data_IF_134342366063
#
_entry.id   IF_134342366063
#
_cell.length_a   1.000
_cell.length_b   1.000
_cell.length_c   1.000
_cell.angle_alpha   90.00
_cell.angle_beta   90.00
_cell.angle_gamma   90.00
#
_symmetry.space_group_name_H-M   'P 1'
#
loop_
_entity.id
_entity.type
_entity.pdbx_description
1 polymer ?
#
# COMPACT_ATOMS: atom_id res chain seq x y z
N UNK A 1 35.94 10.18 -50.54
CA UNK A 1 35.38 10.59 -52.19
C UNK A 1 33.72 10.93 -51.98
N UNK A 2 33.35 12.25 -52.25
CA UNK A 2 32.22 12.75 -52.20
C UNK A 2 30.88 11.42 -52.55
N UNK A 3 29.45 12.10 -52.06
CA UNK A 3 29.17 13.49 -52.44
C UNK A 3 27.57 12.92 -50.63
N UNK A 4 27.32 14.34 -50.30
CA UNK A 4 26.46 15.41 -50.51
C UNK A 4 25.03 14.50 -50.87
N UNK A 5 23.95 15.16 -50.20
CA UNK A 5 22.78 16.08 -50.23
C UNK A 5 21.65 15.50 -49.45
N UNK A 6 21.04 16.07 -48.34
CA UNK A 6 20.12 17.53 -48.46
C UNK A 6 18.72 16.85 -49.12
N UNK A 7 17.77 17.01 -48.57
CA UNK A 7 16.33 17.98 -48.48
C UNK A 7 15.62 17.69 -47.08
N UNK A 8 15.27 19.14 -47.27
CA UNK A 8 14.70 19.94 -46.14
C UNK A 8 13.09 20.01 -45.64
N UNK A 9 12.43 20.53 -44.68
CA UNK A 9 11.56 21.32 -44.21
C UNK A 9 10.20 20.47 -43.93
N UNK A 10 9.03 20.66 -43.08
CA UNK A 10 8.99 22.01 -42.07
C UNK A 10 7.87 21.47 -41.25
N UNK A 11 8.30 22.24 -40.22
CA UNK A 11 7.12 22.03 -38.95
C UNK A 11 6.64 23.65 -38.95
N UNK A 12 4.79 22.76 -39.02
CA UNK A 12 3.57 23.68 -39.29
C UNK A 12 3.21 24.18 -37.95
N UNK A 13 3.18 25.64 -37.98
CA UNK A 13 2.52 26.00 -36.63
C UNK A 13 1.11 26.18 -35.96
N UNK A 14 0.10 25.34 -35.38
CA UNK A 14 -0.58 26.23 -34.13
C UNK A 14 -0.59 26.36 -33.16
N UNK A 15 -0.01 27.70 -32.50
CA UNK A 15 -0.44 28.25 -31.71
C UNK A 15 -1.99 28.73 -30.89
N UNK A 16 -2.08 28.44 -29.64
CA UNK A 16 -3.20 28.81 -29.05
C UNK A 16 -4.50 28.20 -28.38
N UNK A 17 -4.75 27.53 -27.55
CA UNK A 17 -5.61 28.16 -26.53
C UNK A 17 -5.22 27.50 -24.96
N UNK A 18 -5.04 28.37 -24.05
CA UNK A 18 -4.81 27.87 -22.52
C UNK A 18 -7.02 28.19 -22.15
N UNK A 19 -7.11 26.97 -21.72
CA UNK A 19 -8.46 27.11 -21.02
C UNK A 19 -8.37 27.25 -19.88
N UNK A 20 -7.42 27.70 -18.79
CA UNK A 20 -8.20 28.15 -16.95
C UNK A 20 -9.14 28.19 -17.04
N UNK A 21 -10.21 27.12 -15.86
CA UNK A 21 -10.97 27.49 -15.12
C UNK A 21 -11.16 26.73 -13.80
N UNK A 22 -10.64 27.68 -13.12
CA UNK A 22 -10.67 27.22 -11.06
C UNK A 22 -10.86 26.16 -10.84
N UNK A 23 -10.84 25.80 -9.32
CA UNK A 23 -10.99 24.28 -8.59
C UNK A 23 -12.19 25.26 -7.84
N UNK A 24 -13.86 24.48 -7.86
CA UNK A 24 -14.54 24.59 -6.58
C UNK A 24 -14.27 23.58 -5.62
N UNK A 25 -13.43 23.99 -4.34
CA UNK A 25 -13.20 23.56 -3.26
C UNK A 25 -14.88 24.10 -2.76
N UNK A 26 -15.62 22.93 -2.40
CA UNK A 26 -16.91 22.89 -1.61
C UNK A 26 -16.38 22.27 -0.02
N UNK A 27 -16.10 23.18 0.91
CA UNK A 27 -16.09 21.82 2.10
C UNK A 27 -16.82 21.60 2.84
N UNK A 28 -18.04 20.74 2.99
CA UNK A 28 -19.00 20.33 3.60
C UNK A 28 -18.59 20.58 5.72
N UNK A 29 -19.20 21.31 6.32
CA UNK A 29 -18.84 21.75 7.49
C UNK A 29 -20.06 20.96 8.26
N UNK A 30 -19.61 20.18 9.33
CA UNK A 30 -19.94 19.97 11.10
C UNK A 30 -21.07 19.93 11.04
N UNK A 31 -21.49 18.45 11.37
CA UNK A 31 -22.59 18.37 12.73
C UNK A 31 -22.07 17.01 13.87
N UNK A 32 -21.31 17.70 14.97
CA UNK A 32 -20.66 16.71 16.19
C UNK A 32 -21.80 16.81 16.93
N UNK A 33 -22.76 15.55 16.81
CA UNK A 33 -23.42 15.59 17.77
C UNK A 33 -22.71 14.95 19.56
N UNK A 34 -22.51 15.77 20.43
CA UNK A 34 -22.12 15.37 21.56
C UNK A 34 -23.48 14.12 22.36
N UNK A 35 -23.03 13.25 22.48
CA UNK A 35 -24.21 12.62 23.72
C UNK A 35 -23.01 12.62 25.50
N UNK A 36 -23.64 12.84 25.95
CA UNK A 36 -23.33 13.03 27.58
C UNK A 36 -24.10 12.18 28.15
N UNK A 37 -23.59 10.98 28.38
CA UNK A 37 -23.80 9.87 28.82
C UNK A 37 -23.01 9.40 30.03
N UNK A 38 -23.73 10.61 31.08
CA UNK A 38 -22.76 9.39 32.62
C UNK A 38 -23.58 7.96 33.17
N UNK A 39 -22.51 7.05 33.08
CA UNK A 39 -22.38 6.39 34.31
C UNK A 39 -21.57 5.05 34.44
N UNK A 40 -21.03 4.84 35.34
CA UNK A 40 -20.23 3.59 35.72
C UNK A 40 -18.53 3.85 35.16
N UNK A 41 -17.89 4.48 35.95
CA UNK A 41 -16.48 3.74 36.09
C UNK A 41 -16.46 2.35 36.48
N UNK A 42 -15.78 1.49 36.00
CA UNK A 42 -15.29 0.37 36.67
C UNK A 42 -14.13 -0.33 35.99
N UNK A 43 -12.92 -0.54 36.55
CA UNK A 43 -11.86 -1.47 35.63
C UNK A 43 -11.28 -0.79 34.47
N UNK A 44 -10.23 -0.35 34.80
CA UNK A 44 -8.75 -0.10 33.70
C UNK A 44 -8.39 -1.51 33.21
N UNK A 45 -8.84 -1.43 31.74
CA UNK A 45 -8.47 -2.01 31.17
C UNK A 45 -7.74 -1.32 30.40
N UNK A 46 -6.63 -1.16 29.80
CA UNK A 46 -6.06 -0.36 28.48
C UNK A 46 -6.58 -0.07 27.36
N UNK A 47 -7.42 0.60 27.08
CA UNK A 47 -8.06 0.64 25.55
C UNK A 47 -7.00 0.47 24.16
N UNK A 48 -6.67 -0.91 23.79
CA UNK A 48 -6.32 -0.72 22.97
C UNK A 48 -7.62 0.05 21.77
N UNK A 49 -7.33 1.20 21.97
CA UNK A 49 -8.00 2.32 20.52
C UNK A 49 -7.49 2.32 19.18
N UNK A 50 -8.05 1.07 18.79
CA UNK A 50 -7.76 1.18 17.16
C UNK A 50 -8.85 1.94 16.57
N UNK A 51 -8.28 3.52 16.79
CA UNK A 51 -9.25 4.39 16.28
C UNK A 51 -8.47 4.45 15.16
N UNK A 52 -8.47 3.40 13.60
CA UNK A 52 -7.81 3.29 12.66
C UNK A 52 -9.16 2.82 11.69
N UNK A 53 -10.57 3.52 11.87
CA UNK A 53 -11.63 3.84 10.87
C UNK A 53 -11.65 4.61 9.98
N UNK A 54 -10.30 5.33 9.58
CA UNK A 54 -9.77 6.31 8.60
C UNK A 54 -8.99 5.85 7.64
N UNK A 55 -8.66 5.50 6.90
CA UNK A 55 -7.47 5.53 5.66
C UNK A 55 -7.85 3.91 5.38
N UNK A 56 -8.39 3.17 5.44
CA UNK A 56 -8.72 2.21 4.68
C UNK A 56 -9.30 2.19 3.05
N UNK A 57 -8.23 2.72 1.95
CA UNK A 57 -8.19 2.44 0.81
C UNK A 57 -8.09 1.33 0.37
N UNK A 58 -8.90 0.08 0.90
CA UNK A 58 -8.96 -1.23 0.36
C UNK A 58 -9.76 -1.97 0.76
N UNK A 59 -10.95 -2.08 0.08
CA UNK A 59 -12.01 -2.76 0.03
C UNK A 59 -13.26 -2.18 1.57
N UNK A 60 -14.26 -1.43 1.20
CA UNK A 60 -15.32 -1.18 2.38
C UNK A 60 -15.63 -2.12 3.31
N UNK A 61 -15.03 -2.60 4.61
CA UNK A 61 -15.81 -3.21 5.18
C UNK A 61 -15.12 -4.91 5.40
N UNK A 62 -14.03 -5.05 5.24
CA UNK A 62 -13.11 -6.21 5.73
C UNK A 62 -12.00 -5.74 6.58
N UNK A 63 -11.89 -5.93 7.63
CA UNK A 63 -10.73 -6.70 9.12
C UNK A 63 -9.01 -6.33 8.77
N UNK A 64 -8.21 -5.68 8.86
CA UNK A 64 -6.57 -5.94 8.20
C UNK A 64 -6.55 -7.11 9.35
N UNK A 65 -7.00 -8.36 9.93
CA UNK A 65 -6.88 -9.61 9.45
C UNK A 65 -7.27 -10.57 8.87
N UNK A 66 -7.95 -10.14 8.20
CA UNK A 66 -9.11 -10.77 6.58
C UNK A 66 -8.15 -10.35 5.92
N UNK A 67 -8.07 -9.09 5.89
CA UNK A 67 -6.76 -8.55 4.64
C UNK A 67 -5.02 -9.82 4.66
N UNK A 68 -4.65 -9.72 6.11
CA UNK A 68 -3.69 -10.52 6.50
C UNK A 68 -3.95 -11.89 5.76
N UNK A 69 -4.96 -12.56 6.34
CA UNK A 69 -5.25 -14.24 5.93
C UNK A 69 -5.43 -14.01 4.54
N UNK A 70 -5.84 -12.98 3.48
CA UNK A 70 -6.11 -13.19 2.20
C UNK A 70 -4.79 -13.47 1.73
N UNK A 71 -3.64 -12.18 2.04
CA UNK A 71 -2.10 -12.53 1.79
C UNK A 71 -1.92 -13.89 2.29
N UNK A 72 -1.90 -14.19 3.31
CA UNK A 72 -1.00 -15.24 3.40
C UNK A 72 -1.75 -16.80 2.48
N UNK A 73 -3.08 -16.82 2.79
CA UNK A 73 -3.66 -17.81 1.71
C UNK A 73 -3.07 -17.60 0.23
N UNK A 74 -2.88 -17.07 -0.28
CA UNK A 74 -2.58 -16.95 -1.75
C UNK A 74 -1.04 -16.73 -1.92
N UNK A 75 -0.50 -17.33 -0.58
CA UNK A 75 1.26 -16.74 -0.90
C UNK A 75 1.72 -18.02 -2.30
N UNK A 76 2.68 -17.12 -3.18
CA UNK A 76 3.01 -17.77 -4.03
C UNK A 76 2.53 -17.48 -5.40
N UNK A 77 1.11 -17.28 -5.29
CA UNK A 77 0.05 -16.86 -6.02
C UNK A 77 0.69 -15.54 -6.80
N UNK A 78 0.36 -15.08 -8.40
CA UNK A 78 0.99 -14.13 -9.17
C UNK A 78 -0.31 -12.96 -8.95
N UNK A 79 0.15 -11.99 -8.94
CA UNK A 79 -0.78 -10.73 -8.50
C UNK A 79 -1.27 -10.53 -6.68
N UNK A 80 -0.69 -11.45 -5.96
CA UNK A 80 -0.81 -11.30 -4.59
C UNK A 80 -0.09 -10.15 -4.03
N UNK A 81 1.28 -9.90 -4.79
CA UNK A 81 1.65 -8.53 -4.37
C UNK A 81 1.16 -6.83 -4.67
N UNK A 82 0.40 -6.96 -5.68
CA UNK A 82 -1.10 -6.03 -5.45
C UNK A 82 -2.07 -6.14 -4.80
N UNK A 83 -2.59 -7.32 -4.25
CA UNK A 83 -2.82 -7.45 -2.94
C UNK A 83 -2.72 -6.68 -1.82
N UNK A 84 -1.43 -7.01 -1.78
CA UNK A 84 -0.76 -6.68 -0.25
C UNK A 84 -0.53 -5.07 -0.79
N UNK A 85 -0.61 -4.70 -1.58
CA UNK A 85 -0.01 -3.16 -1.61
C UNK A 85 -1.34 -2.35 -2.05
N UNK A 86 -2.31 -2.59 -1.86
CA UNK A 86 -3.74 -2.55 -2.20
C UNK A 86 -4.32 -2.15 -0.67
N UNK A 87 -4.20 -3.49 0.04
CA UNK A 87 -4.81 -3.98 1.53
C UNK A 87 -3.34 -2.74 2.08
N UNK A 88 -2.33 -2.68 2.58
CA UNK A 88 -1.56 -1.64 3.18
C UNK A 88 -1.00 -0.67 2.57
N UNK A 89 -1.45 -0.10 1.63
CA UNK A 89 -0.50 1.44 0.66
C UNK A 89 -0.24 2.20 2.11
N UNK A 90 1.08 2.56 1.88
CA UNK A 90 1.29 3.62 2.81
C UNK A 90 1.95 3.05 4.39
N UNK A 91 1.54 1.94 4.81
CA UNK A 91 1.34 0.95 6.27
C UNK A 91 2.80 -0.23 6.25
N UNK A 92 3.91 0.00 5.13
CA UNK A 92 4.53 -0.95 4.79
C UNK A 92 6.06 -0.13 5.03
N UNK A 93 6.46 -0.90 5.97
CA UNK A 93 7.84 -0.26 6.70
C UNK A 93 9.16 -1.30 5.73
N UNK A 94 9.70 -0.93 4.85
CA UNK A 94 10.70 -1.93 4.09
C UNK A 94 11.71 -2.13 5.20
N UNK A 95 12.27 -2.91 5.62
CA UNK A 95 13.39 -3.86 6.75
C UNK A 95 14.25 -4.05 6.06
N UNK A 96 14.85 -4.79 5.04
CA UNK A 96 15.49 -5.32 4.19
C UNK A 96 15.18 -6.30 3.40
N UNK A 97 16.50 -6.36 2.08
CA UNK A 97 16.46 -7.44 0.81
C UNK A 97 16.82 -8.66 1.23
N UNK A 98 16.47 -9.76 0.43
CA UNK A 98 17.26 -10.87 -0.01
C UNK A 98 16.81 -11.72 -0.23
N UNK A 99 17.43 -12.98 -1.42
CA UNK A 99 17.37 -13.76 -1.67
C UNK A 99 15.97 -14.64 -1.70
N UNK A 100 15.10 -14.76 -2.34
CA UNK A 100 13.97 -15.87 -2.08
C UNK A 100 13.30 -17.09 -3.43
N UNK A 101 13.12 -17.67 -3.06
CA UNK A 101 12.05 -18.30 -4.01
C UNK A 101 11.91 -18.13 -5.27
N UNK A 102 10.92 -16.57 -5.13
CA UNK A 102 10.73 -16.03 -6.42
C UNK A 102 11.92 -15.00 -6.75
N UNK A 103 13.15 -15.11 -6.16
CA UNK A 103 14.27 -14.25 -7.08
C UNK A 103 14.25 -13.19 -5.44
N UNK A 104 14.78 -11.95 -6.00
CA UNK A 104 14.86 -11.01 -4.73
C UNK A 104 13.81 -10.51 -4.17
N UNK A 105 13.70 -10.83 -2.69
CA UNK A 105 12.74 -9.96 -2.14
C UNK A 105 12.34 -9.18 -1.24
N UNK A 106 11.70 -8.47 -0.92
CA UNK A 106 11.94 -7.18 0.20
C UNK A 106 11.09 -7.76 1.60
N UNK A 107 11.34 -7.62 2.50
CA UNK A 107 10.53 -7.39 4.09
C UNK A 107 10.13 -6.39 4.25
N UNK A 108 8.50 -6.48 4.41
CA UNK A 108 7.83 -5.53 4.67
C UNK A 108 7.29 -5.54 5.56
N UNK A 109 7.78 -4.32 6.70
CA UNK A 109 6.83 -4.53 8.18
C UNK A 109 5.53 -3.60 8.30
N UNK A 110 4.02 -4.54 8.44
CA UNK A 110 3.21 -3.81 8.82
C UNK A 110 3.18 -3.44 10.67
N UNK A 111 3.59 -1.96 10.98
CA UNK A 111 3.85 -1.89 12.43
C UNK A 111 2.12 -1.72 12.80
N UNK A 112 1.31 -1.80 12.38
CA UNK A 112 -0.06 -1.56 12.53
C UNK A 112 -0.47 -2.61 13.43
N UNK A 113 -0.43 -4.11 12.25
CA UNK A 113 -0.67 -4.87 12.79
C UNK A 113 0.42 -6.01 13.28
N UNK A 114 1.62 -5.94 13.28
CA UNK A 114 2.42 -6.92 13.95
C UNK A 114 2.78 -7.93 13.05
N UNK A 115 3.20 -7.24 11.71
CA UNK A 115 3.06 -8.61 10.51
C UNK A 115 4.46 -8.25 9.58
N UNK A 116 5.06 -9.24 9.42
CA UNK A 116 6.02 -8.91 8.54
C UNK A 116 5.65 -9.32 6.74
N UNK A 117 5.72 -9.25 5.74
CA UNK A 117 5.51 -9.85 4.96
C UNK A 117 7.28 -9.44 3.99
N UNK A 118 7.28 -10.70 2.96
CA UNK A 118 7.99 -10.80 1.77
C UNK A 118 7.18 -11.07 0.74
N UNK A 119 7.94 -10.12 0.15
CA UNK A 119 7.38 -9.13 -1.38
C UNK A 119 8.15 -9.26 -2.69
N UNK A 120 7.92 -9.76 -3.37
CA UNK A 120 9.10 -9.99 -4.58
C UNK A 120 8.29 -9.23 -5.65
N UNK A 121 8.85 -8.05 -6.12
CA UNK A 121 8.19 -6.96 -6.72
C UNK A 121 8.65 -7.67 -8.78
N UNK A 122 9.33 -8.29 -8.49
CA UNK A 122 9.15 -9.06 -9.90
C UNK A 122 8.49 -9.93 -10.42
N UNK A 123 7.68 -10.82 -9.19
CA UNK A 123 6.78 -11.43 -10.17
C UNK A 123 5.37 -11.00 -9.32
N UNK A 124 5.26 -10.41 -8.42
CA UNK A 124 4.52 -9.63 -7.65
C UNK A 124 3.83 -10.87 -6.86
N UNK A 125 4.41 -11.43 -6.28
CA UNK A 125 4.14 -12.21 -5.31
C UNK A 125 4.36 -12.10 -3.79
N UNK A 126 3.39 -12.46 -2.73
CA UNK A 126 4.55 -12.68 -1.12
C UNK A 126 4.62 -14.19 -1.24
N UNK A 127 5.67 -14.13 -0.86
CA UNK A 127 6.49 -15.09 -0.47
C UNK A 127 6.04 -15.97 0.82
N UNK A 128 6.50 -14.88 2.13
CA UNK A 128 6.21 -15.51 3.34
C UNK A 128 5.59 -14.50 4.25
N UNK A 129 4.94 -14.72 5.30
CA UNK A 129 4.06 -13.99 6.07
C UNK A 129 4.77 -14.33 7.53
N UNK A 130 4.88 -13.75 8.13
CA UNK A 130 5.26 -13.67 9.44
C UNK A 130 4.61 -12.66 10.66
N UNK A 131 4.13 -13.34 11.90
CA UNK A 131 4.05 -12.46 12.76
C UNK A 131 4.77 -11.73 13.78
N UNK A 132 5.17 -10.19 14.23
CA UNK A 132 6.31 -9.89 14.43
C UNK A 132 7.10 -8.84 13.53
N UNK A 133 8.13 -8.23 13.87
CA UNK A 133 9.09 -7.56 13.15
C UNK A 133 10.79 -8.37 12.75
N UNK A 134 10.29 -8.98 11.34
CA UNK A 134 10.89 -9.63 10.66
C UNK A 134 12.09 -9.11 9.34
N UNK A 135 13.32 -8.71 10.32
CA UNK A 135 14.50 -8.13 9.54
C UNK A 135 14.54 -9.04 7.88
N UNK A 136 15.17 -10.57 8.15
CA UNK A 136 15.39 -11.42 7.82
C UNK A 136 14.53 -12.59 7.89
N UNK A 137 13.66 -13.49 7.04
CA UNK A 137 13.16 -14.46 7.13
C UNK A 137 14.87 -16.25 6.74
N UNK A 138 13.98 -16.98 7.39
CA UNK A 138 14.71 -18.23 7.13
C UNK A 138 14.19 -18.28 5.65
N UNK A 139 15.93 -18.99 5.35
CA UNK A 139 16.09 -19.25 3.72
C UNK A 139 14.58 -20.39 3.10
N UNK A 140 14.10 -21.13 3.75
CA UNK A 140 13.41 -22.24 3.53
C UNK A 140 11.34 -21.85 3.84
N UNK A 141 11.61 -20.51 4.09
CA UNK A 141 10.50 -19.78 4.50
C UNK A 141 10.37 -18.94 3.51
N UNK A 142 10.45 -18.82 2.37
CA UNK A 142 11.07 -17.59 1.51
C UNK A 142 10.43 -18.48 -0.28
N UNK A 143 9.16 -19.29 -0.15
CA UNK A 143 9.39 -20.04 -1.25
C UNK A 143 8.20 -19.39 -2.20
#
# INVERSE_FOLDING_TARGET
MMMISSTALTPTTKMLKLKSLSPLLAPFAIATMISVGDVAIHSFIPQFQNSVAAMEMGTPGMTAQEKIEIVTKNKGQIGNGDQLRRFFFGDLEPLGVQPGGAGMVVNLYNKANDVTFSYCATYDVVVAVKKGKVVKFPADEVK
#
